data_IF_014372928815
#
_entry.id   IF_014372928815
#
_cell.length_a   1.000
_cell.length_b   1.000
_cell.length_c   1.000
_cell.angle_alpha   90.00
_cell.angle_beta   90.00
_cell.angle_gamma   90.00
#
_symmetry.space_group_name_H-M   'P 1'
#
loop_
_entity.id
_entity.type
_entity.pdbx_description
1 polymer ?
#
# COMPACT_ATOMS: atom_id res chain seq x y z
N UNK A 1 -19.98 -28.17 -13.72
CA UNK A 1 -19.92 -26.64 -13.51
C UNK A 1 -20.42 -25.37 -12.61
N UNK A 2 -21.26 -25.68 -11.69
CA UNK A 2 -21.80 -24.72 -10.65
C UNK A 2 -21.16 -25.45 -9.22
N UNK A 3 -20.56 -26.24 -9.07
CA UNK A 3 -19.68 -26.96 -8.36
C UNK A 3 -18.52 -26.37 -7.95
N UNK A 4 -17.93 -26.40 -9.57
CA UNK A 4 -16.22 -26.00 -9.72
C UNK A 4 -16.53 -24.40 -9.41
N UNK A 5 -17.61 -23.39 -9.98
CA UNK A 5 -17.52 -22.29 -9.59
C UNK A 5 -17.68 -21.96 -8.30
N UNK A 6 -18.09 -22.87 -8.03
CA UNK A 6 -18.73 -22.55 -5.82
C UNK A 6 -17.32 -23.01 -5.18
N UNK A 7 -16.54 -24.02 -6.04
CA UNK A 7 -15.39 -23.97 -5.29
C UNK A 7 -14.13 -23.12 -5.47
N UNK A 8 -14.61 -22.54 -6.82
CA UNK A 8 -13.31 -20.73 -6.45
C UNK A 8 -13.77 -20.36 -5.67
N UNK A 9 -15.27 -19.89 -5.81
CA UNK A 9 -15.79 -18.75 -4.94
C UNK A 9 -15.15 -18.87 -3.85
N UNK A 10 -16.11 -20.42 -2.72
CA UNK A 10 -14.98 -20.39 -1.41
C UNK A 10 -13.78 -20.29 -1.44
N UNK A 11 -13.00 -20.60 -2.15
CA UNK A 11 -11.48 -20.62 -2.13
C UNK A 11 -11.50 -18.95 -1.99
N UNK A 12 -11.79 -18.36 -3.17
CA UNK A 12 -10.91 -17.12 -2.92
C UNK A 12 -11.80 -16.30 -1.78
N UNK A 13 -12.97 -16.60 -1.75
CA UNK A 13 -13.97 -15.55 -0.63
C UNK A 13 -13.03 -16.02 0.97
N UNK A 14 -12.90 -17.17 1.58
CA UNK A 14 -12.18 -18.00 2.52
C UNK A 14 -10.51 -17.08 2.25
N UNK A 15 -9.88 -16.97 1.37
CA UNK A 15 -8.36 -16.42 1.19
C UNK A 15 -8.70 -15.01 1.38
N UNK A 16 -9.12 -13.92 0.49
CA UNK A 16 -9.68 -12.46 0.90
C UNK A 16 -10.36 -11.79 2.30
N UNK A 17 -11.39 -12.90 2.80
CA UNK A 17 -11.51 -12.66 4.31
C UNK A 17 -10.32 -13.02 5.31
N UNK A 18 -9.76 -13.77 5.17
CA UNK A 18 -8.66 -13.85 6.21
C UNK A 18 -7.58 -12.81 5.93
N UNK A 19 -7.26 -12.26 4.34
CA UNK A 19 -6.06 -10.88 4.25
C UNK A 19 -7.06 -9.66 5.03
N UNK A 20 -8.53 -9.56 4.38
CA UNK A 20 -8.81 -8.39 4.97
C UNK A 20 -8.71 -8.39 6.75
N UNK A 21 -9.39 -9.55 7.72
CA UNK A 21 -9.13 -9.80 8.80
C UNK A 21 -7.74 -9.34 9.13
N UNK A 22 -6.90 -9.58 8.48
CA UNK A 22 -5.11 -9.80 8.82
C UNK A 22 -4.65 -8.20 8.80
N UNK A 23 -5.17 -7.53 7.91
CA UNK A 23 -5.34 -5.99 7.15
C UNK A 23 -5.58 -5.21 8.37
N UNK A 24 -7.16 -5.64 9.14
CA UNK A 24 -7.68 -4.79 9.79
C UNK A 24 -6.53 -5.01 11.81
N UNK A 25 -6.29 -5.87 11.69
CA UNK A 25 -5.92 -6.61 12.59
C UNK A 25 -4.34 -6.19 12.39
N UNK A 26 -3.33 -5.51 11.96
CA UNK A 26 -2.35 -4.88 11.48
C UNK A 26 -2.35 -3.72 11.39
N UNK A 27 -3.16 -3.17 11.07
CA UNK A 27 -3.88 -1.87 11.08
C UNK A 27 -4.35 -1.14 12.32
N UNK A 28 -4.65 -2.15 13.02
CA UNK A 28 -5.27 -1.81 14.95
C UNK A 28 -4.03 -2.31 15.60
N UNK A 29 -2.90 -3.00 15.41
CA UNK A 29 -1.88 -3.66 16.76
C UNK A 29 -0.61 -2.29 16.00
N UNK A 30 -0.14 -2.83 14.94
CA UNK A 30 1.13 -2.02 14.41
C UNK A 30 0.91 -0.35 14.47
N UNK A 31 -0.17 0.38 14.24
CA UNK A 31 -0.15 1.24 14.10
C UNK A 31 -0.08 2.24 15.70
N UNK A 32 0.44 1.33 16.65
CA UNK A 32 0.47 1.92 17.76
C UNK A 32 1.99 3.12 17.49
N UNK A 33 0.89 4.66 17.92
CA UNK A 33 2.09 5.48 18.19
C UNK A 33 2.96 5.28 18.74
N UNK A 34 4.46 5.53 17.97
CA UNK A 34 5.69 4.76 19.20
C UNK A 34 5.48 5.79 20.57
N UNK A 35 5.82 4.62 21.53
CA UNK A 35 5.59 5.22 23.21
C UNK A 35 6.82 6.35 23.12
N UNK A 36 7.56 6.24 21.97
CA UNK A 36 8.79 7.42 22.14
C UNK A 36 7.92 8.53 21.49
N UNK A 37 6.72 8.83 21.08
CA UNK A 37 5.91 10.02 20.05
C UNK A 37 5.53 10.72 21.66
N UNK A 38 5.24 9.84 22.55
CA UNK A 38 4.43 10.60 24.20
C UNK A 38 5.97 11.44 24.79
N UNK A 39 7.23 11.43 24.50
CA UNK A 39 8.28 11.75 24.96
C UNK A 39 8.57 12.56 24.21
N UNK A 40 8.54 12.69 22.90
CA UNK A 40 8.80 13.62 21.82
C UNK A 40 8.08 15.20 21.80
N UNK A 41 8.31 15.84 22.63
CA UNK A 41 8.14 17.06 22.75
C UNK A 41 8.84 17.64 21.90
N UNK A 42 8.49 17.64 21.00
CA UNK A 42 9.28 18.47 19.35
C UNK A 42 8.30 19.69 19.47
N UNK A 43 9.33 21.06 18.99
CA UNK A 43 8.26 21.99 18.72
C UNK A 43 7.39 21.83 17.32
N UNK A 44 6.34 22.59 17.53
CA UNK A 44 5.36 22.48 16.59
C UNK A 44 6.12 22.77 15.26
N UNK A 45 7.31 23.54 15.07
CA UNK A 45 7.95 23.72 13.40
C UNK A 45 8.67 21.97 13.16
N UNK A 46 8.55 21.07 14.35
CA UNK A 46 9.20 20.06 13.92
C UNK A 46 8.32 19.01 13.80
N UNK A 47 7.47 18.92 13.77
CA UNK A 47 6.13 17.99 13.80
C UNK A 47 6.22 18.10 11.89
N UNK A 48 7.03 17.60 11.13
CA UNK A 48 7.24 16.75 10.01
C UNK A 48 6.16 16.27 9.49
N UNK A 49 4.79 16.33 9.64
CA UNK A 49 3.49 15.59 9.70
C UNK A 49 3.89 14.86 8.23
N UNK A 50 3.89 13.48 8.46
CA UNK A 50 3.70 12.39 7.35
C UNK A 50 2.41 12.85 5.98
N UNK A 51 1.67 13.77 6.62
CA UNK A 51 0.80 14.30 5.49
C UNK A 51 1.36 15.56 4.83
N UNK A 52 2.48 15.74 4.62
CA UNK A 52 3.43 16.85 3.88
C UNK A 52 3.29 16.04 2.13
N UNK A 53 3.07 16.76 1.89
CA UNK A 53 3.26 16.54 -0.14
C UNK A 53 5.00 16.15 -0.17
N UNK A 54 5.09 15.36 -0.94
CA UNK A 54 6.55 14.89 -1.48
C UNK A 54 6.76 16.22 -2.43
N UNK A 55 6.43 17.15 -2.46
CA UNK A 55 7.03 18.57 -3.26
C UNK A 55 7.08 19.54 -1.61
N UNK A 56 6.43 19.41 -1.08
CA UNK A 56 6.91 20.33 0.09
C UNK A 56 7.77 19.86 1.29
N UNK A 57 8.08 18.52 0.83
CA UNK A 57 9.25 17.63 1.70
C UNK A 57 10.91 17.84 1.19
N UNK A 58 10.27 17.99 -0.45
CA UNK A 58 11.43 18.20 -1.67
C UNK A 58 12.02 19.54 -1.41
N UNK A 59 10.83 20.34 -1.07
CA UNK A 59 11.26 22.44 -0.85
C UNK A 59 11.93 22.36 0.78
N UNK A 60 11.41 21.56 1.44
CA UNK A 60 11.85 21.47 2.88
C UNK A 60 13.51 20.83 3.39
N UNK A 61 13.48 19.69 2.44
CA UNK A 61 14.91 19.22 2.26
C UNK A 61 16.10 20.22 1.47
N UNK A 62 15.58 20.96 0.50
CA UNK A 62 16.48 21.81 0.05
C UNK A 62 16.61 22.81 0.57
N UNK A 63 15.65 23.48 1.34
CA UNK A 63 16.31 24.60 2.12
C UNK A 63 16.94 24.16 3.59
N UNK A 64 17.07 22.85 3.80
CA UNK A 64 18.25 22.36 4.91
C UNK A 64 19.74 22.47 4.36
N UNK A 65 19.62 21.49 3.24
CA UNK A 65 20.96 21.47 2.54
C UNK A 65 21.73 22.81 2.18
N UNK A 66 20.81 23.62 1.81
CA UNK A 66 21.16 25.50 1.77
C UNK A 66 21.70 25.86 2.73
N UNK A 67 21.17 25.29 4.08
CA UNK A 67 21.32 25.89 5.37
C UNK A 67 23.05 25.36 5.76
N UNK A 68 22.71 24.19 5.69
CA UNK A 68 23.87 23.02 5.58
C UNK A 68 25.33 23.83 5.12
N UNK A 69 24.73 23.88 3.82
CA UNK A 69 25.85 24.47 2.87
C UNK A 69 26.59 26.06 3.80
N UNK A 70 25.60 26.62 4.10
CA UNK A 70 26.29 28.31 4.48
C UNK A 70 26.37 27.90 5.46
N UNK A 71 26.57 27.41 6.52
CA UNK A 71 27.11 26.52 8.31
C UNK A 71 28.52 26.30 7.70
N UNK A 72 28.70 25.64 6.90
CA UNK A 72 29.83 25.04 6.13
C UNK A 72 31.20 25.75 5.69
N UNK A 73 30.44 26.85 5.01
CA UNK A 73 30.77 27.83 4.33
C UNK A 73 31.33 28.75 5.24
N UNK A 74 30.93 29.14 6.68
CA UNK A 74 31.72 29.97 7.69
C UNK A 74 31.12 30.93 7.79
N UNK A 75 30.20 31.05 6.58
CA UNK A 75 29.62 32.60 7.03
C UNK A 75 28.62 33.11 7.87
N UNK A 76 28.14 32.32 8.47
CA UNK A 76 26.94 32.36 9.59
C UNK A 76 27.72 31.99 10.80
N UNK A 77 28.63 32.51 11.69
CA UNK A 77 28.27 32.04 13.07
C UNK A 77 27.42 32.11 14.09
N UNK A 78 26.46 33.26 13.97
CA UNK A 78 24.93 33.28 14.27
C UNK A 78 24.23 32.11 13.54
N UNK A 79 24.06 31.77 12.56
CA UNK A 79 23.40 30.48 12.16
C UNK A 79 23.68 29.14 13.35
N UNK A 80 24.99 29.01 13.52
CA UNK A 80 25.10 27.78 14.05
C UNK A 80 25.08 28.03 15.49
N UNK A 81 24.98 29.05 16.29
CA UNK A 81 24.42 29.43 17.62
C UNK A 81 23.05 29.43 17.58
N UNK A 82 21.84 29.37 17.20
CA UNK A 82 20.30 29.53 17.11
C UNK A 82 20.15 28.00 16.96
N UNK A 83 20.63 26.78 16.61
CA UNK A 83 20.41 25.84 16.15
C UNK A 83 20.83 24.94 17.45
N UNK A 84 21.66 25.03 18.36
CA UNK A 84 22.28 24.63 19.46
C UNK A 84 21.10 23.72 20.46
N UNK A 85 20.04 23.66 19.76
CA UNK A 85 18.75 23.24 20.33
C UNK A 85 18.56 21.82 19.70
N UNK A 86 19.12 21.04 20.94
CA UNK A 86 19.08 19.43 20.48
C UNK A 86 18.76 18.55 19.47
N UNK A 87 19.13 19.15 17.88
CA UNK A 87 18.99 18.07 17.09
C UNK A 87 19.83 18.84 15.91
N UNK A 88 21.11 18.37 15.77
CA UNK A 88 21.82 18.54 14.57
C UNK A 88 21.11 18.81 13.46
N UNK A 89 21.91 19.90 12.67
CA UNK A 89 21.23 19.96 11.08
C UNK A 89 21.38 18.97 10.45
N UNK A 90 22.34 17.43 10.54
CA UNK A 90 22.60 16.61 9.65
C UNK A 90 21.16 16.10 10.34
N UNK A 91 21.46 15.75 11.78
CA UNK A 91 19.81 14.46 12.14
C UNK A 91 18.37 14.94 11.17
N UNK A 92 18.53 16.18 11.45
CA UNK A 92 17.19 16.70 10.79
C UNK A 92 17.08 16.82 9.34
N UNK A 93 18.26 16.79 8.21
CA UNK A 93 18.13 16.11 7.44
C UNK A 93 17.98 14.83 6.92
N UNK A 94 19.23 13.97 7.70
CA UNK A 94 18.53 12.26 7.60
C UNK A 94 17.23 12.07 7.61
N UNK A 95 16.99 12.87 8.94
CA UNK A 95 14.94 12.72 8.99
C UNK A 95 14.28 13.13 7.58
N UNK A 96 14.89 14.18 7.12
CA UNK A 96 13.91 14.43 5.79
C UNK A 96 14.21 13.50 4.90
N UNK A 97 15.34 13.44 4.72
CA UNK A 97 15.86 12.14 3.59
C UNK A 97 14.85 10.91 3.80
N UNK A 98 15.44 9.99 4.84
CA UNK A 98 14.40 9.50 5.25
C UNK A 98 12.75 8.98 4.59
N UNK A 99 12.31 10.15 5.23
CA UNK A 99 10.66 10.27 5.04
C UNK A 99 10.28 10.46 3.27
N UNK A 100 11.45 11.10 2.90
CA UNK A 100 11.02 11.02 0.95
C UNK A 100 11.79 9.91 0.43
N UNK A 101 12.65 8.93 1.15
CA UNK A 101 12.49 7.55 0.51
C UNK A 101 11.47 6.90 1.00
N UNK A 102 11.20 7.12 1.71
CA UNK A 102 10.11 6.02 2.37
C UNK A 102 8.87 6.22 1.66
N UNK A 103 8.21 7.92 1.20
CA UNK A 103 7.24 8.07 0.28
C UNK A 103 7.16 7.58 -1.30
N UNK A 104 8.44 7.78 -1.52
CA UNK A 104 9.22 7.19 -3.02
C UNK A 104 8.74 5.71 -2.91
N UNK A 105 9.26 4.72 -1.76
CA UNK A 105 8.87 3.34 -1.37
C UNK A 105 7.75 3.43 -1.63
N UNK A 106 6.67 4.16 -0.56
CA UNK A 106 5.09 3.99 -0.82
C UNK A 106 4.18 3.45 -2.16
N UNK A 107 4.80 5.12 -2.64
CA UNK A 107 4.41 4.98 -3.92
C UNK A 107 4.69 4.57 -4.88
N UNK A 108 5.75 3.62 -4.88
CA UNK A 108 6.20 2.34 -5.81
C UNK A 108 5.37 1.37 -5.62
N UNK A 109 4.92 0.77 -4.41
CA UNK A 109 4.01 -0.13 -3.89
C UNK A 109 2.80 -0.23 -3.90
N UNK A 110 2.38 0.98 -4.36
CA UNK A 110 0.58 1.43 -4.50
C UNK A 110 0.58 1.32 -6.01
N UNK A 111 1.17 2.17 -6.95
CA UNK A 111 1.61 2.05 -8.63
C UNK A 111 1.99 0.16 -8.58
N UNK A 112 2.51 -0.93 -8.18
CA UNK A 112 2.53 -2.15 -8.10
C UNK A 112 1.14 -2.69 -7.98
N UNK A 113 0.72 -2.51 -6.64
CA UNK A 113 -0.45 -3.03 -6.63
C UNK A 113 -1.28 -2.63 -7.79
N UNK A 114 -1.73 -1.40 -8.04
CA UNK A 114 -2.78 -1.30 -9.01
C UNK A 114 -2.86 -1.70 -10.37
N UNK A 115 -1.01 -2.06 -10.48
CA UNK A 115 -0.91 -2.33 -12.06
C UNK A 115 -1.10 -3.87 -11.59
N UNK A 116 -0.65 -4.63 -10.90
CA UNK A 116 -1.30 -5.71 -11.33
C UNK A 116 -2.55 -6.41 -10.91
N UNK A 117 -3.19 -5.61 -10.40
CA UNK A 117 -4.62 -5.37 -9.88
C UNK A 117 -5.25 -5.51 -11.31
N UNK A 118 -4.89 -4.18 -12.19
CA UNK A 118 -5.60 -3.83 -13.54
C UNK A 118 -5.45 -5.24 -14.06
N UNK A 119 -4.22 -5.84 -14.40
CA UNK A 119 -3.78 -7.06 -15.15
C UNK A 119 -4.41 -8.25 -14.78
N UNK A 120 -4.64 -7.95 -13.47
CA UNK A 120 -5.67 -8.54 -12.70
C UNK A 120 -7.10 -8.99 -13.46
N UNK A 121 -7.41 -8.04 -13.40
CA UNK A 121 -8.94 -7.43 -13.44
C UNK A 121 -9.47 -7.72 -15.11
N UNK A 122 -8.47 -7.21 -16.12
CA UNK A 122 -8.45 -7.76 -17.57
C UNK A 122 -8.26 -9.28 -17.72
N UNK A 123 -7.84 -9.68 -16.96
CA UNK A 123 -7.23 -11.31 -17.32
C UNK A 123 -8.93 -12.25 -16.89
N UNK A 124 -9.36 -11.76 -15.90
CA UNK A 124 -10.50 -12.09 -15.38
C UNK A 124 -11.61 -12.19 -15.87
N UNK A 125 -11.55 -10.61 -16.46
CA UNK A 125 -12.71 -10.47 -17.49
C UNK A 125 -12.65 -10.65 -19.17
N UNK A 126 -11.51 -11.22 -19.51
CA UNK A 126 -11.51 -11.76 -20.75
C UNK A 126 -11.78 -13.09 -20.44
N UNK A 127 -11.34 -14.37 -19.32
CA UNK A 127 -11.49 -15.54 -18.93
C UNK A 127 -13.03 -15.64 -18.79
N UNK A 128 -13.84 -14.59 -18.43
CA UNK A 128 -15.41 -14.88 -18.39
C UNK A 128 -15.85 -14.53 -19.53
N UNK A 129 -15.21 -13.95 -20.39
CA UNK A 129 -15.75 -13.54 -21.95
C UNK A 129 -15.86 -15.16 -22.67
N UNK A 130 -14.36 -15.65 -22.70
CA UNK A 130 -13.78 -17.15 -22.93
C UNK A 130 -14.93 -18.03 -22.34
N UNK A 131 -15.23 -18.17 -21.23
CA UNK A 131 -16.09 -18.74 -20.39
C UNK A 131 -17.34 -19.07 -20.84
N UNK A 132 -18.15 -17.49 -21.35
CA UNK A 132 -19.09 -18.06 -21.96
C UNK A 132 -19.56 -18.27 -23.61
N UNK A 133 -18.47 -17.91 -24.06
CA UNK A 133 -18.38 -18.37 -25.76
C UNK A 133 -17.66 -19.30 -26.52
N UNK A 134 -16.59 -19.74 -25.62
CA UNK A 134 -15.55 -20.71 -26.31
C UNK A 134 -15.39 -21.89 -25.86
N UNK A 135 -14.43 -21.76 -24.87
CA UNK A 135 -13.66 -22.88 -23.90
C UNK A 135 -13.95 -22.76 -22.14
N UNK A 136 -14.72 -23.54 -21.65
CA UNK A 136 -15.10 -23.61 -20.08
C UNK A 136 -13.74 -23.91 -19.52
N UNK A 137 -12.84 -24.60 -19.82
CA UNK A 137 -11.46 -24.76 -18.76
C UNK A 137 -10.91 -23.68 -19.35
N UNK A 138 -10.44 -22.94 -20.07
CA UNK A 138 -9.91 -21.64 -20.71
C UNK A 138 -9.97 -20.33 -20.06
N UNK A 139 -11.82 -20.36 -19.75
CA UNK A 139 -12.14 -19.47 -19.40
C UNK A 139 -11.76 -19.58 -17.66
N UNK A 140 -12.27 -21.07 -17.53
CA UNK A 140 -12.03 -20.95 -15.90
C UNK A 140 -10.14 -20.69 -15.04
N UNK A 141 -9.60 -21.12 -16.14
CA UNK A 141 -8.12 -20.66 -16.11
C UNK A 141 -7.75 -19.56 -15.62
N UNK A 142 -8.29 -18.82 -16.79
CA UNK A 142 -7.94 -17.07 -17.16
C UNK A 142 -8.60 -16.38 -15.86
N UNK A 143 -9.86 -16.74 -15.31
CA UNK A 143 -10.45 -16.15 -14.14
C UNK A 143 -9.76 -16.38 -13.06
N UNK A 144 -8.94 -17.77 -12.65
CA UNK A 144 -8.83 -18.09 -11.60
C UNK A 144 -7.06 -17.51 -11.47
N UNK A 145 -6.40 -17.75 -12.77
CA UNK A 145 -5.49 -16.95 -12.63
C UNK A 145 -5.51 -15.25 -12.37
N UNK A 146 -6.23 -14.28 -13.06
CA UNK A 146 -7.06 -13.24 -12.44
C UNK A 146 -7.19 -12.83 -11.45
N UNK A 147 -7.77 -13.58 -10.60
CA UNK A 147 -8.22 -13.77 -9.38
C UNK A 147 -6.93 -13.88 -8.47
N UNK A 148 -5.98 -14.92 -8.43
CA UNK A 148 -4.49 -15.18 -8.01
C UNK A 148 -3.87 -13.75 -8.01
N UNK A 149 -4.14 -13.19 -9.27
CA UNK A 149 -2.72 -11.99 -9.36
C UNK A 149 -3.34 -11.14 -8.56
N UNK A 150 -4.99 -10.70 -8.64
CA UNK A 150 -5.33 -9.80 -7.58
C UNK A 150 -4.81 -10.42 -5.91
N UNK A 151 -5.41 -11.26 -5.68
CA UNK A 151 -5.04 -11.44 -3.85
C UNK A 151 -3.80 -11.93 -3.52
N UNK A 152 -2.78 -12.26 -4.59
CA UNK A 152 -1.30 -12.31 -4.50
C UNK A 152 -0.55 -11.06 -4.25
N UNK A 153 -1.01 -9.86 -4.62
CA UNK A 153 -0.40 -8.63 -4.89
C UNK A 153 -1.23 -7.67 -4.02
N UNK A 154 -2.55 -7.79 -3.61
CA UNK A 154 -2.69 -7.11 -2.18
C UNK A 154 -2.75 -7.94 -0.86
N UNK A 155 -2.23 -9.23 -1.16
CA UNK A 155 -1.69 -9.98 -0.29
C UNK A 155 -0.47 -9.63 1.33
N UNK A 156 -0.07 -9.49 2.45
CA UNK A 156 0.58 -9.57 2.89
C UNK A 156 2.06 -10.33 2.34
N UNK A 157 3.58 -9.53 2.20
CA UNK A 157 4.72 -9.85 1.49
C UNK A 157 5.37 -10.94 2.48
N UNK A 158 4.88 -12.34 2.14
CA UNK A 158 4.60 -13.37 2.96
C UNK A 158 6.32 -13.99 3.36
N UNK A 159 7.12 -13.48 2.33
CA UNK A 159 8.50 -13.94 2.20
C UNK A 159 9.36 -13.05 2.15
N UNK A 160 10.12 -13.23 3.00
CA UNK A 160 12.08 -12.86 2.91
C UNK A 160 12.35 -11.56 3.06
N UNK A 161 12.12 -10.80 3.47
CA UNK A 161 12.63 -9.40 4.07
C UNK A 161 12.37 -8.98 5.18
N UNK A 162 12.95 -8.58 6.06
CA UNK A 162 12.69 -7.47 7.32
C UNK A 162 12.08 -6.26 6.88
N UNK A 163 11.31 -5.95 5.93
CA UNK A 163 10.90 -4.75 5.45
C UNK A 163 9.83 -4.37 6.79
N UNK A 164 10.42 -2.90 6.64
CA UNK A 164 9.57 -1.75 7.69
C UNK A 164 8.29 -2.24 7.43
N UNK A 165 7.41 -2.08 8.31
CA UNK A 165 5.99 -2.35 8.83
C UNK A 165 5.54 -1.32 6.87
N UNK A 166 4.50 -1.93 6.74
CA UNK A 166 3.78 -1.28 5.43
C UNK A 166 3.21 0.15 6.28
N UNK A 167 3.52 1.21 5.19
CA UNK A 167 2.87 2.14 5.55
C UNK A 167 1.47 2.54 5.92
N UNK A 168 0.93 2.87 6.47
CA UNK A 168 -0.32 3.75 6.72
C UNK A 168 -1.21 3.97 5.49
N UNK A 169 -0.65 4.25 4.56
CA UNK A 169 -1.31 4.44 3.03
C UNK A 169 -1.18 3.19 2.50
N UNK A 170 -0.45 2.36 2.08
CA UNK A 170 -0.20 1.80 1.82
C UNK A 170 -0.84 0.01 2.02
N UNK A 171 -1.22 0.21 3.41
CA UNK A 171 -2.37 -0.89 3.79
C UNK A 171 -3.66 -0.17 4.02
N UNK A 172 -3.63 1.14 3.72
CA UNK A 172 -5.15 1.43 3.30
C UNK A 172 -5.68 0.95 2.01
N UNK A 173 -4.30 1.37 1.27
CA UNK A 173 -4.80 0.66 -0.45
C UNK A 173 -5.20 -0.87 -0.30
N UNK A 174 -4.43 -1.29 0.23
CA UNK A 174 -4.68 -3.27 0.17
C UNK A 174 -5.99 -3.31 0.43
N UNK A 175 -6.23 -2.79 1.81
CA UNK A 175 -7.61 -3.10 2.50
C UNK A 175 -9.07 -2.35 1.40
N UNK A 176 -8.36 -1.45 1.02
CA UNK A 176 -9.91 -1.09 -0.44
C UNK A 176 -9.59 -2.05 -1.71
N UNK A 177 -8.24 -2.57 -2.37
CA UNK A 177 -8.68 -3.50 -3.34
C UNK A 177 -8.91 -4.86 -2.86
N UNK A 178 -8.85 -5.33 -1.55
CA UNK A 178 -9.41 -6.42 -0.92
C UNK A 178 -11.03 -6.63 -1.16
N UNK A 179 -11.56 -5.52 -0.38
CA UNK A 179 -12.82 -4.75 -0.61
C UNK A 179 -13.53 -5.18 -1.92
N UNK A 180 -13.29 -4.53 -3.07
CA UNK A 180 -13.60 -4.45 -4.20
C UNK A 180 -13.53 -5.66 -4.97
N UNK A 181 -12.09 -6.60 -4.41
CA UNK A 181 -12.12 -7.88 -5.39
C UNK A 181 -13.38 -8.69 -4.67
N UNK A 182 -13.47 -8.48 -3.47
CA UNK A 182 -14.20 -9.05 -2.60
C UNK A 182 -15.87 -8.99 -3.16
N UNK A 183 -16.27 -7.49 -3.10
CA UNK A 183 -17.94 -7.60 -3.90
C UNK A 183 -17.52 -7.80 -5.31
N UNK A 184 -16.56 -7.27 -5.63
CA UNK A 184 -16.49 -7.94 -7.43
C UNK A 184 -16.96 -9.55 -7.00
N UNK A 185 -15.98 -10.65 -6.48
CA UNK A 185 -16.38 -11.90 -6.20
C UNK A 185 -17.79 -12.37 -6.04
N UNK A 186 -18.34 -11.40 -5.01
CA UNK A 186 -19.65 -12.11 -4.51
C UNK A 186 -20.84 -11.82 -5.86
N UNK A 187 -20.63 -10.21 -6.26
CA UNK A 187 -21.32 -9.69 -7.62
C UNK A 187 -21.42 -11.22 -8.99
N UNK A 188 -19.73 -11.30 -9.40
CA UNK A 188 -20.24 -12.22 -10.17
C UNK A 188 -20.81 -13.41 -10.07
N UNK A 189 -20.60 -14.32 -8.52
CA UNK A 189 -21.15 -15.45 -8.06
C UNK A 189 -22.47 -14.93 -7.98
N UNK A 190 -23.17 -14.00 -7.89
CA UNK A 190 -24.73 -13.99 -7.98
C UNK A 190 -25.03 -13.81 -9.47
N UNK A 191 -24.68 -13.40 -10.02
CA UNK A 191 -24.47 -13.28 -11.90
C UNK A 191 -24.31 -14.57 -12.51
N UNK A 192 -23.43 -15.24 -11.96
CA UNK A 192 -23.08 -16.49 -12.91
C UNK A 192 -24.39 -17.61 -12.26
N UNK A 193 -24.92 -17.73 -11.24
CA UNK A 193 -25.90 -18.42 -10.15
C UNK A 193 -27.36 -17.81 -11.03
N UNK A 194 -27.25 -17.05 -11.20
CA UNK A 194 -28.99 -16.61 -11.98
C UNK A 194 -28.55 -17.14 -13.28
N UNK A 195 -27.75 -16.74 -13.95
CA UNK A 195 -27.55 -17.15 -15.31
C UNK A 195 -28.06 -18.51 -15.36
N UNK A 196 -27.58 -19.52 -14.45
CA UNK A 196 -27.61 -21.16 -14.72
C UNK A 196 -28.56 -21.35 -14.03
N UNK A 197 -29.58 -20.38 -13.62
CA UNK A 197 -31.43 -20.89 -12.75
C UNK A 197 -31.90 -20.37 -14.29
N UNK A 198 -31.61 -19.76 -15.27
CA UNK A 198 -32.72 -19.01 -16.28
C UNK A 198 -32.25 -20.13 -17.50
N UNK A 199 -31.30 -20.57 -17.66
CA UNK A 199 -31.06 -21.97 -18.59
C UNK A 199 -31.05 -23.14 -18.14
#
# INVERSE_FOLDING_TARGET
>A
MKKFATAIFVLFFVLLCTQLVRHAYTRITLNQESVLDKYSKKPADLQMDSSLSLRELALTYADAEKRIKLAESGKSKKALAKYSGDESLTSRKNKIENLITQHESDYRAIKEIIFFWVTGLILAAAGSLVFIKLEIWAGASMITSGLTMMTWNTGPLFFMTAQTPDSSMVLIVKIIFTLITLTALTAYWHFTKRYHDVK
#
